data_IF_487142781888
#
_entry.id   IF_487142781888
#
_cell.length_a   1.000
_cell.length_b   1.000
_cell.length_c   1.000
_cell.angle_alpha   90.00
_cell.angle_beta   90.00
_cell.angle_gamma   90.00
#
_symmetry.space_group_name_H-M   'P 1'
#
loop_
_entity.id
_entity.type
_entity.pdbx_description
1 polymer ?
#
# COMPACT_ATOMS: atom_id res chain seq x y z
N UNK A 1 -1.52 12.22 7.85
CA UNK A 1 -1.75 11.12 6.63
C UNK A 1 -0.40 11.48 6.15
N UNK A 2 0.65 10.66 6.03
CA UNK A 2 1.86 10.32 5.48
C UNK A 2 1.84 11.19 3.98
N UNK A 3 0.58 10.48 2.88
CA UNK A 3 0.14 10.94 1.78
C UNK A 3 0.28 12.40 1.67
N UNK A 4 0.03 13.65 2.54
CA UNK A 4 0.34 14.71 2.68
C UNK A 4 1.69 15.35 2.63
N UNK A 5 2.96 14.11 2.86
CA UNK A 5 4.22 14.61 3.70
C UNK A 5 4.90 15.77 2.49
N UNK A 6 4.21 15.57 1.26
CA UNK A 6 4.98 16.55 -0.14
C UNK A 6 4.05 17.30 -0.52
N UNK A 7 3.32 17.35 -0.03
CA UNK A 7 1.65 18.60 -0.67
C UNK A 7 1.24 19.29 0.22
N UNK A 8 1.60 19.04 1.84
CA UNK A 8 1.15 20.46 2.84
C UNK A 8 2.41 19.94 3.29
N UNK A 9 3.34 21.33 4.27
CA UNK A 9 3.83 21.44 5.49
C UNK A 9 3.23 21.88 6.35
N UNK A 10 2.71 20.43 7.07
CA UNK A 10 1.78 20.58 8.15
C UNK A 10 2.52 21.29 9.37
N UNK A 11 4.01 21.63 9.78
CA UNK A 11 4.69 22.03 10.53
C UNK A 11 4.23 23.65 10.31
N UNK A 12 3.96 24.04 9.76
CA UNK A 12 3.75 25.84 9.37
C UNK A 12 2.14 25.70 9.67
N UNK A 13 1.13 25.17 9.89
CA UNK A 13 -0.01 24.91 10.56
C UNK A 13 -0.09 25.87 11.81
N UNK A 14 -1.51 26.94 11.68
CA UNK A 14 -1.76 27.68 12.24
C UNK A 14 -3.06 27.47 12.94
N UNK A 15 -3.46 28.36 14.46
CA UNK A 15 -4.75 28.74 14.80
C UNK A 15 -5.27 29.39 13.44
N UNK A 16 -6.53 28.42 12.97
CA UNK A 16 -7.67 29.01 12.06
C UNK A 16 -7.14 28.23 10.54
N UNK A 17 -6.41 27.48 10.70
CA UNK A 17 -6.40 26.16 9.50
C UNK A 17 -7.28 25.32 9.51
N UNK A 18 -7.45 24.59 8.60
CA UNK A 18 -8.64 23.49 8.84
C UNK A 18 -7.88 22.12 8.27
N UNK A 19 -8.38 21.51 8.58
CA UNK A 19 -8.30 19.76 8.19
C UNK A 19 -9.67 19.21 8.37
N UNK A 20 -9.80 18.73 7.05
CA UNK A 20 -11.11 18.19 7.00
C UNK A 20 -10.89 16.44 6.44
N UNK A 21 -11.15 15.34 6.78
CA UNK A 21 -10.95 14.25 6.65
C UNK A 21 -12.94 13.22 6.31
N UNK A 22 -12.86 12.62 5.18
CA UNK A 22 -13.83 11.61 5.13
C UNK A 22 -13.05 10.64 4.97
N UNK A 23 -13.29 9.70 6.11
CA UNK A 23 -12.58 8.25 6.07
C UNK A 23 -14.09 7.22 6.48
N UNK A 24 -13.70 6.02 6.69
CA UNK A 24 -14.20 4.55 6.79
C UNK A 24 -13.85 3.85 8.46
N UNK A 25 -13.96 3.76 9.25
CA UNK A 25 -13.65 2.99 9.98
C UNK A 25 -14.28 1.93 11.44
N UNK A 26 -13.92 0.58 10.73
CA UNK A 26 -14.45 -0.29 11.29
C UNK A 26 -14.77 -0.29 12.74
N UNK A 27 -15.66 -0.87 13.28
CA UNK A 27 -15.85 -0.99 14.27
C UNK A 27 -16.59 -2.47 14.92
N UNK A 28 -16.37 -3.03 15.69
CA UNK A 28 -16.91 -4.05 16.57
C UNK A 28 -17.00 -4.25 17.89
N UNK A 29 -18.26 -4.69 18.17
CA UNK A 29 -18.56 -4.48 19.13
C UNK A 29 -18.02 -3.21 20.34
N UNK A 30 -18.91 -2.20 19.57
CA UNK A 30 -18.03 -1.00 19.97
C UNK A 30 -16.88 -0.26 20.19
N UNK A 31 -15.54 -1.48 19.91
CA UNK A 31 -14.38 -0.92 20.02
C UNK A 31 -14.38 -0.46 18.03
N UNK A 32 -13.44 0.38 17.80
CA UNK A 32 -12.60 0.70 16.61
C UNK A 32 -11.76 -0.33 16.49
N UNK A 33 -11.59 -1.47 15.45
CA UNK A 33 -10.52 -2.16 14.48
C UNK A 33 -10.31 -2.26 13.36
N UNK A 34 -8.68 -2.22 13.16
CA UNK A 34 -8.46 -1.97 12.08
C UNK A 34 -8.01 -0.39 11.77
N UNK A 35 -6.86 -0.07 10.66
CA UNK A 35 -6.55 0.92 9.94
C UNK A 35 -7.59 1.81 9.17
N UNK A 36 -8.48 3.24 9.85
CA UNK A 36 -9.21 3.55 8.56
C UNK A 36 -8.73 4.13 7.64
N UNK A 37 -9.46 4.35 6.55
CA UNK A 37 -9.03 4.44 5.32
C UNK A 37 -10.05 5.45 5.18
N UNK A 38 -8.90 6.44 4.32
CA UNK A 38 -9.69 7.68 4.29
C UNK A 38 -9.99 8.06 2.50
N UNK A 39 -11.03 8.42 2.27
CA UNK A 39 -11.72 8.33 0.90
C UNK A 39 -10.95 9.95 0.64
N UNK A 40 -11.04 10.78 1.35
CA UNK A 40 -10.72 12.22 0.85
C UNK A 40 -10.44 12.94 2.07
N UNK A 41 -8.90 13.82 2.05
CA UNK A 41 -8.98 14.95 3.02
C UNK A 41 -8.33 16.24 2.33
N UNK A 42 -8.97 17.00 3.07
CA UNK A 42 -8.11 18.41 3.10
C UNK A 42 -7.58 19.20 3.93
N UNK A 43 -6.52 19.61 3.61
CA UNK A 43 -5.72 20.77 4.42
C UNK A 43 -5.23 22.22 4.32
N UNK A 44 -5.92 22.57 4.68
CA UNK A 44 -5.49 24.50 4.56
C UNK A 44 -4.18 24.58 4.92
N UNK A 45 -3.66 25.14 4.79
CA UNK A 45 -2.11 25.81 5.28
C UNK A 45 -2.01 27.22 4.84
N UNK A 46 -2.68 28.28 5.73
CA UNK A 46 -2.20 29.77 5.15
C UNK A 46 -2.93 30.21 3.95
N UNK A 47 -3.93 29.74 4.04
CA UNK A 47 -5.09 30.05 2.72
C UNK A 47 -5.05 29.15 1.67
N UNK A 48 -3.74 28.24 1.80
CA UNK A 48 -3.58 27.30 0.57
C UNK A 48 -4.35 25.88 1.25
N UNK A 49 -5.21 25.51 0.11
CA UNK A 49 -6.17 24.56 0.13
C UNK A 49 -5.20 23.24 -0.43
N UNK A 50 -5.58 22.12 -0.24
CA UNK A 50 -4.63 21.19 -0.64
C UNK A 50 -5.11 19.25 -0.44
N UNK A 51 -5.89 19.17 -1.69
CA UNK A 51 -6.59 17.90 -1.66
C UNK A 51 -6.03 16.95 -1.83
N UNK A 52 -6.67 15.53 -1.01
CA UNK A 52 -6.18 14.19 -1.76
C UNK A 52 -7.26 13.23 -1.85
N UNK A 53 -7.23 12.75 -2.69
CA UNK A 53 -8.62 11.60 -2.73
C UNK A 53 -7.94 10.42 -3.16
N UNK A 54 -8.81 9.23 -2.54
CA UNK A 54 -8.21 7.97 -3.06
C UNK A 54 -9.62 7.04 -4.40
N UNK A 55 -8.38 6.53 -5.27
CA UNK A 55 -9.36 6.27 -6.06
C UNK A 55 -9.83 4.80 -5.52
N UNK A 56 -11.13 4.52 -5.62
CA UNK A 56 -11.96 3.32 -4.94
C UNK A 56 -11.54 1.59 -6.05
N UNK A 57 -10.93 2.18 -7.41
CA UNK A 57 -10.51 1.33 -8.51
C UNK A 57 -9.26 0.59 -8.43
N UNK A 58 -7.95 1.49 -7.76
CA UNK A 58 -6.90 1.07 -7.33
C UNK A 58 -6.20 1.37 -6.29
N UNK A 59 -6.94 1.77 -5.08
CA UNK A 59 -6.56 2.45 -3.62
C UNK A 59 -5.33 3.34 -3.86
N UNK A 60 -5.36 4.12 -4.81
CA UNK A 60 -4.19 4.75 -5.27
C UNK A 60 -4.81 6.68 -4.19
N UNK A 61 -3.68 7.29 -3.97
CA UNK A 61 -4.16 8.84 -4.10
C UNK A 61 -4.03 9.99 -4.80
N UNK A 62 -4.89 10.65 -5.84
CA UNK A 62 -4.85 11.27 -6.42
C UNK A 62 -4.89 12.70 -5.94
N UNK A 63 -4.49 13.67 -6.88
CA UNK A 63 -5.08 15.36 -7.04
C UNK A 63 -6.70 15.38 -7.30
N UNK A 64 -7.13 16.55 -7.40
CA UNK A 64 -8.13 17.00 -7.96
C UNK A 64 -8.11 16.75 -9.83
N UNK A 65 -6.89 17.06 -9.99
CA UNK A 65 -6.82 16.63 -11.55
C UNK A 65 -6.26 15.33 -11.84
N UNK A 66 -6.62 14.08 -11.14
CA UNK A 66 -6.19 12.71 -11.13
C UNK A 66 -4.61 12.56 -11.61
N UNK A 67 -4.26 13.45 -10.91
CA UNK A 67 -2.27 13.52 -11.02
C UNK A 67 -2.05 12.55 -10.05
N UNK A 68 -1.48 11.40 -9.96
CA UNK A 68 -0.76 10.38 -8.65
C UNK A 68 0.23 11.08 -7.77
N UNK A 69 -0.81 11.25 -6.68
CA UNK A 69 0.03 11.57 -5.55
C UNK A 69 0.86 10.49 -4.93
N UNK A 70 0.93 9.64 -5.09
CA UNK A 70 1.33 8.15 -4.42
C UNK A 70 2.79 7.83 -5.33
N UNK A 71 3.98 8.84 -5.11
CA UNK A 71 4.88 8.94 -5.98
C UNK A 71 5.99 7.18 -5.55
N UNK A 72 5.45 6.22 -5.05
CA UNK A 72 5.30 5.11 -5.02
C UNK A 72 5.32 4.15 -6.09
N UNK A 73 7.09 4.25 -6.98
CA UNK A 73 6.65 3.09 -8.26
C UNK A 73 7.30 2.21 -7.96
N UNK A 74 6.37 0.84 -8.07
CA UNK A 74 7.23 -0.58 -7.62
C UNK A 74 7.42 -0.77 -9.32
N UNK A 75 8.66 -1.29 -9.22
CA UNK A 75 9.09 -2.32 -10.04
C UNK A 75 8.56 -3.93 -10.13
N UNK A 76 8.40 -4.66 -11.07
CA UNK A 76 8.46 -5.99 -10.74
C UNK A 76 9.88 -6.61 -10.56
N UNK A 77 9.73 -8.09 -9.07
CA UNK A 77 10.47 -7.73 -8.74
C UNK A 77 11.81 -9.08 -9.02
N UNK A 78 11.39 -9.73 -10.06
CA UNK A 78 11.93 -10.39 -10.64
C UNK A 78 11.89 -10.80 -12.23
N UNK A 79 12.37 -11.27 -12.97
CA UNK A 79 12.43 -11.35 -14.11
C UNK A 79 12.13 -12.86 -14.52
N UNK A 80 10.59 -12.85 -14.94
CA UNK A 80 9.61 -14.02 -14.83
C UNK A 80 9.56 -14.34 -16.13
N UNK A 81 9.23 -16.49 -16.49
CA UNK A 81 8.86 -16.52 -17.36
C UNK A 81 7.34 -16.30 -17.90
N UNK A 82 6.20 -16.51 -16.41
CA UNK A 82 4.38 -16.11 -16.58
C UNK A 82 4.58 -16.49 -15.40
N UNK A 83 3.11 -15.12 -15.22
CA UNK A 83 2.48 -14.95 -13.78
C UNK A 83 1.86 -16.64 -13.87
N UNK A 84 1.99 -17.67 -12.50
CA UNK A 84 1.63 -18.82 -12.49
C UNK A 84 0.41 -18.60 -11.51
N UNK A 85 -0.03 -17.95 -11.04
CA UNK A 85 -1.57 -17.79 -9.60
C UNK A 85 -1.14 -15.93 -9.78
N UNK A 86 -2.13 -15.35 -9.73
CA UNK A 86 -2.66 -14.02 -9.62
C UNK A 86 -3.15 -13.53 -7.91
N UNK A 87 -3.08 -12.60 -7.58
CA UNK A 87 -3.80 -11.92 -6.88
C UNK A 87 -5.66 -12.15 -6.92
N UNK A 88 -5.75 -12.34 -5.55
CA UNK A 88 -7.43 -12.93 -5.74
C UNK A 88 -7.69 -13.04 -3.80
N UNK A 89 -9.26 -12.67 -3.55
CA UNK A 89 -10.01 -12.79 -2.51
C UNK A 89 -10.62 -13.79 -2.84
N UNK A 90 -10.17 -14.22 -3.49
CA UNK A 90 -11.87 -15.67 -3.83
C UNK A 90 -11.29 -16.52 -5.04
N UNK A 91 -9.99 -17.33 -4.85
CA UNK A 91 -9.49 -18.72 -5.58
C UNK A 91 -10.66 -19.78 -5.49
N UNK A 92 -11.81 -20.61 -6.02
CA UNK A 92 -11.75 -21.91 -5.64
C UNK A 92 -10.92 -22.94 -5.65
N UNK A 93 -10.64 -23.50 -4.73
CA UNK A 93 -9.64 -24.64 -4.82
C UNK A 93 -10.19 -25.89 -4.84
N UNK A 94 -9.85 -26.36 -6.22
CA UNK A 94 -10.88 -27.68 -7.12
C UNK A 94 -10.54 -28.94 -5.95
N UNK A 95 -9.27 -29.40 -5.27
CA UNK A 95 -9.18 -30.43 -4.07
C UNK A 95 -9.72 -30.38 -3.32
N UNK A 96 -9.47 -28.94 -2.50
CA UNK A 96 -10.30 -29.16 -1.29
C UNK A 96 -11.44 -28.40 -1.11
N UNK A 97 -12.88 -28.46 -2.45
CA UNK A 97 -13.56 -28.03 -2.33
C UNK A 97 -13.99 -26.56 -1.69
N UNK A 98 -12.86 -25.79 -1.27
CA UNK A 98 -13.12 -24.44 -0.47
C UNK A 98 -12.78 -23.01 -1.59
N UNK A 99 -13.04 -22.03 -1.23
CA UNK A 99 -12.44 -20.78 -1.48
C UNK A 99 -11.17 -20.48 -0.68
N UNK A 100 -10.16 -20.18 -1.15
CA UNK A 100 -8.72 -19.81 -0.43
C UNK A 100 -8.10 -18.47 -1.08
N UNK A 101 -8.07 -17.49 -0.27
CA UNK A 101 -7.44 -16.27 -1.00
C UNK A 101 -6.18 -16.72 -1.13
N UNK A 102 -5.66 -15.88 -2.50
CA UNK A 102 -3.88 -15.83 -2.72
C UNK A 102 -3.59 -14.20 -2.42
N UNK A 103 -3.21 -14.38 -1.70
CA UNK A 103 -2.83 -12.74 -1.49
C UNK A 103 -1.55 -11.97 -2.09
N UNK A 104 -1.25 -12.64 -2.89
CA UNK A 104 -0.18 -11.73 -3.84
C UNK A 104 0.03 -12.52 -5.04
N UNK A 105 1.10 -12.51 -5.96
CA UNK A 105 1.11 -12.50 -7.20
C UNK A 105 2.68 -14.02 -6.91
N UNK A 106 2.47 -15.08 -7.70
CA UNK A 106 3.43 -15.90 -8.21
C UNK A 106 3.78 -15.76 -9.79
N UNK A 107 5.28 -15.18 -9.71
CA UNK A 107 5.86 -15.21 -10.57
C UNK A 107 7.09 -16.72 -11.15
N UNK A 108 6.43 -16.95 -11.69
CA UNK A 108 7.58 -18.19 -12.27
C UNK A 108 8.76 -17.98 -12.58
N UNK A 109 9.62 -18.54 -12.12
CA UNK A 109 11.33 -18.19 -12.56
C UNK A 109 12.12 -19.33 -11.87
N UNK A 110 12.92 -19.58 -12.90
CA UNK A 110 14.04 -20.72 -12.36
C UNK A 110 14.72 -20.49 -11.23
N UNK A 111 15.51 -21.53 -10.39
CA UNK A 111 15.60 -21.71 -9.19
C UNK A 111 17.51 -20.46 -9.51
N UNK A 112 17.74 -19.91 -8.57
CA UNK A 112 18.47 -19.04 -8.51
C UNK A 112 18.74 -17.57 -9.05
N UNK A 113 17.32 -17.68 -9.70
CA UNK A 113 17.10 -15.91 -10.56
C UNK A 113 17.10 -15.00 -9.46
N UNK A 114 18.02 -14.26 -9.66
CA UNK A 114 18.02 -12.60 -8.98
C UNK A 114 16.65 -12.31 -8.72
N UNK A 115 16.14 -12.04 -7.14
CA UNK A 115 15.03 -11.17 -6.86
C UNK A 115 15.79 -9.96 -6.37
N UNK A 116 14.73 -9.02 -6.80
CA UNK A 116 15.17 -7.32 -6.73
C UNK A 116 14.20 -7.06 -5.66
N UNK A 117 14.45 -5.91 -4.65
CA UNK A 117 13.59 -4.85 -4.38
C UNK A 117 12.20 -4.20 -5.33
N UNK A 118 11.64 -4.31 -5.30
CA UNK A 118 10.65 -3.90 -5.90
C UNK A 118 10.08 -2.23 -5.61
N UNK A 119 10.68 -1.79 -4.44
CA UNK A 119 11.06 0.26 -4.15
C UNK A 119 11.88 0.44 -3.33
N UNK A 120 12.23 1.14 -3.43
CA UNK A 120 13.65 1.50 -1.66
C UNK A 120 12.59 1.51 -0.66
N UNK A 121 13.51 1.05 0.56
CA UNK A 121 12.96 0.96 1.66
C UNK A 121 13.23 0.08 2.82
N UNK A 122 13.24 -0.02 3.81
CA UNK A 122 13.87 -0.72 4.91
C UNK A 122 13.47 -2.18 5.22
N UNK A 123 14.61 -2.77 5.18
CA UNK A 123 14.52 -4.65 4.84
C UNK A 123 14.05 -4.88 6.49
N UNK A 124 12.44 -4.84 6.95
CA UNK A 124 11.91 -5.47 8.13
C UNK A 124 12.06 -6.75 8.37
N UNK A 125 12.69 -7.97 7.49
CA UNK A 125 12.51 -9.47 7.88
C UNK A 125 13.73 -9.93 6.83
N UNK A 126 14.23 -10.46 7.65
CA UNK A 126 14.91 -12.11 6.89
C UNK A 126 15.07 -12.96 7.58
N UNK A 127 14.20 -14.41 6.95
CA UNK A 127 13.84 -15.25 7.44
C UNK A 127 13.35 -16.56 7.12
N UNK A 128 13.14 -17.29 7.72
CA UNK A 128 12.12 -18.64 7.39
C UNK A 128 10.48 -17.94 8.23
N UNK A 129 9.45 -18.04 7.40
CA UNK A 129 8.21 -17.85 7.83
C UNK A 129 7.51 -18.81 7.49
N UNK A 130 7.33 -19.88 8.37
CA UNK A 130 6.49 -21.04 7.97
C UNK A 130 6.37 -21.61 6.35
N UNK A 131 4.92 -21.51 6.01
CA UNK A 131 4.65 -21.58 4.35
C UNK A 131 5.16 -21.12 3.61
N UNK A 132 5.74 -19.69 3.54
CA UNK A 132 6.56 -19.05 3.15
C UNK A 132 8.02 -19.31 2.98
N UNK A 133 8.33 -20.18 3.54
CA UNK A 133 10.05 -20.50 3.69
C UNK A 133 11.16 -19.42 3.91
N UNK A 134 11.57 -19.47 3.13
CA UNK A 134 13.18 -18.11 3.06
C UNK A 134 11.56 -17.10 2.40
N UNK A 135 11.97 -15.72 3.42
CA UNK A 135 11.35 -14.60 3.21
C UNK A 135 12.21 -13.45 3.30
N UNK A 136 11.91 -12.25 2.76
CA UNK A 136 12.16 -10.71 2.72
C UNK A 136 10.98 -10.28 2.85
N UNK A 137 10.80 -9.34 3.80
CA UNK A 137 9.71 -8.05 3.45
C UNK A 137 10.54 -6.81 3.84
N UNK A 138 10.29 -5.50 2.79
CA UNK A 138 10.53 -3.99 3.40
C UNK A 138 9.54 -3.62 3.56
N UNK A 139 9.55 -3.19 4.47
CA UNK A 139 8.91 -1.48 4.29
C UNK A 139 8.99 -0.27 3.38
N UNK A 140 8.28 0.27 3.07
CA UNK A 140 8.17 0.94 1.99
C UNK A 140 7.89 2.69 2.53
N UNK A 141 7.78 3.51 2.00
CA UNK A 141 7.36 5.05 2.02
C UNK A 141 5.86 4.57 2.08
N UNK A 142 4.70 5.82 2.43
CA UNK A 142 3.58 5.41 2.39
C UNK A 142 3.00 4.49 2.97
N UNK A 143 3.66 3.89 3.74
CA UNK A 143 3.18 2.40 4.68
C UNK A 143 3.08 0.96 3.69
N UNK A 144 3.63 1.18 2.67
CA UNK A 144 3.81 0.61 1.86
C UNK A 144 4.42 -0.80 2.25
N UNK A 145 4.27 -2.19 2.16
CA UNK A 145 5.71 -3.36 2.67
C UNK A 145 5.05 -4.41 1.36
N UNK A 146 6.40 -4.96 1.15
CA UNK A 146 6.44 -6.27 0.15
C UNK A 146 6.89 -6.88 0.82
N UNK A 147 6.66 -8.23 0.13
CA UNK A 147 6.87 -9.87 0.98
C UNK A 147 7.68 -10.46 -0.28
N UNK A 148 8.40 -10.87 -0.19
CA UNK A 148 9.21 -11.74 -1.35
C UNK A 148 9.54 -13.05 -0.77
N UNK A 149 8.76 -13.58 -0.96
CA UNK A 149 8.77 -15.57 -0.33
C UNK A 149 9.30 -16.63 -1.49
N UNK A 150 9.52 -18.27 -0.81
CA UNK A 150 10.10 -19.01 -1.91
C UNK A 150 11.16 -18.79 -2.04
N UNK A 151 12.28 -18.33 -1.17
CA UNK A 151 14.07 -17.84 -1.65
C UNK A 151 14.60 -19.29 -1.25
N UNK A 152 15.05 -19.84 -2.76
CA UNK A 152 16.32 -20.52 -2.30
C UNK A 152 17.72 -20.07 -1.45
N UNK A 153 18.09 -19.00 -1.58
CA UNK A 153 18.96 -18.50 -0.65
C UNK A 153 18.54 -16.69 -0.52
N UNK A 154 19.17 -15.85 0.43
CA UNK A 154 19.25 -14.51 0.60
C UNK A 154 20.67 -14.23 -0.19
N UNK A 155 20.43 -13.06 -0.10
CA UNK A 155 21.62 -12.00 -0.51
C UNK A 155 22.55 -11.43 1.04
N UNK A 156 23.07 -10.57 0.55
CA UNK A 156 23.99 -10.20 1.55
C UNK A 156 22.96 -9.15 2.23
N UNK A 157 21.70 -9.33 1.66
CA UNK A 157 21.12 -7.83 2.31
C UNK A 157 20.86 -8.81 4.33
N UNK A 158 20.72 -7.69 5.22
CA UNK A 158 20.09 -7.92 6.28
C UNK A 158 18.85 -7.11 7.30
N UNK A 159 18.40 -7.96 8.30
CA UNK A 159 17.32 -7.16 8.92
C UNK A 159 17.90 -5.87 9.47
N UNK A 160 17.27 -4.69 9.08
CA UNK A 160 17.20 -3.33 9.52
C UNK A 160 18.16 -2.59 8.28
N UNK A 161 18.77 -3.41 7.18
CA UNK A 161 19.12 -2.48 6.17
C UNK A 161 18.14 -1.84 4.96
N UNK A 162 18.74 -0.62 4.78
CA UNK A 162 18.39 0.22 3.47
C UNK A 162 18.95 -0.33 2.32
N UNK A 163 17.69 -0.16 1.42
CA UNK A 163 17.46 -1.24 0.11
C UNK A 163 16.94 -0.01 -0.79
N UNK A 164 17.85 0.00 -1.97
CA UNK A 164 17.74 0.58 -2.96
C UNK A 164 16.75 -0.26 -3.97
N UNK A 165 15.47 0.37 -5.10
CA UNK A 165 14.85 -0.17 -5.47
C UNK A 165 16.20 -1.03 -6.72
N UNK A 166 15.72 -2.28 -6.78
CA UNK A 166 16.15 -2.74 -7.92
C UNK A 166 17.26 -3.56 -7.28
N UNK A 167 17.89 -3.28 -5.82
CA UNK A 167 19.30 -4.07 -4.97
C UNK A 167 18.73 -5.64 -5.11
N UNK A 168 19.69 -6.66 -5.55
CA UNK A 168 19.51 -7.96 -5.19
C UNK A 168 19.23 -7.85 -3.91
N UNK A 169 17.99 -9.26 -3.53
CA UNK A 169 17.55 -9.02 -2.01
C UNK A 169 17.51 -10.69 -1.39
N UNK A 170 17.57 -11.74 -2.78
CA UNK A 170 17.75 -12.53 -3.00
C UNK A 170 17.66 -13.84 -4.27
N UNK A 171 17.65 -14.87 -4.05
CA UNK A 171 16.89 -15.65 -5.55
C UNK A 171 16.18 -17.20 -5.34
N UNK A 172 15.54 -16.81 -6.78
CA UNK A 172 14.27 -17.95 -6.85
C UNK A 172 14.37 -18.85 -5.98
N UNK A 173 14.11 -19.97 -5.62
CA UNK A 173 13.81 -20.98 -4.82
C UNK A 173 11.97 -21.67 -4.88
N UNK A 174 12.24 -23.39 -4.03
CA UNK A 174 11.14 -23.54 -3.87
C UNK A 174 10.82 -23.95 -2.30
N UNK A 175 11.25 -22.94 -1.44
CA UNK A 175 11.43 -23.52 0.04
C UNK A 175 9.96 -22.96 0.75
N UNK A 176 9.63 -24.04 1.38
CA UNK A 176 7.99 -23.87 2.36
C UNK A 176 7.00 -24.81 1.51
N UNK A 177 6.02 -24.05 1.16
CA UNK A 177 4.79 -24.56 0.99
C UNK A 177 5.21 -24.43 -0.75
N UNK A 178 5.91 -25.26 -1.59
CA UNK A 178 5.90 -24.37 -3.01
C UNK A 178 5.79 -25.42 -3.62
N UNK A 179 5.19 -25.86 -4.83
CA UNK A 179 4.64 -26.70 -5.59
C UNK A 179 6.15 -26.74 -6.54
N UNK A 180 6.46 -25.57 -7.23
CA UNK A 180 7.59 -25.48 -7.69
C UNK A 180 8.70 -24.58 -7.91
N UNK A 181 9.48 -23.92 -8.68
CA UNK A 181 10.00 -22.56 -8.31
C UNK A 181 9.49 -21.58 -9.14
N UNK A 182 9.37 -20.68 -7.91
CA UNK A 182 8.56 -19.57 -7.97
C UNK A 182 8.93 -18.61 -7.07
N UNK A 183 8.74 -16.98 -7.30
CA UNK A 183 8.31 -15.87 -6.07
C UNK A 183 7.39 -16.08 -5.96
N UNK A 184 6.59 -16.11 -4.84
CA UNK A 184 5.65 -15.38 -4.55
C UNK A 184 5.71 -13.88 -3.71
N UNK A 185 5.30 -13.15 -4.79
CA UNK A 185 5.32 -11.55 -4.24
C UNK A 185 3.98 -11.24 -3.67
N UNK A 186 3.98 -10.91 -2.08
CA UNK A 186 3.02 -9.92 -1.76
C UNK A 186 3.51 -8.44 -1.72
N UNK A 187 2.10 -7.66 -1.66
CA UNK A 187 2.08 -6.23 -1.26
C UNK A 187 1.06 -6.11 -0.77
N UNK A 188 1.51 -5.19 0.61
CA UNK A 188 0.25 -4.81 1.49
C UNK A 188 0.64 -3.53 1.72
N UNK A 189 -0.76 -2.44 1.55
CA UNK A 189 -1.17 -1.22 2.10
C UNK A 189 -1.69 -0.51 3.67
N UNK A 190 -1.48 -0.13 4.46
CA UNK A 190 -1.78 -0.16 5.94
C UNK A 190 -2.28 -1.67 6.39
N UNK A 191 -1.31 -2.19 6.16
CA UNK A 191 -1.41 -3.55 6.63
C UNK A 191 -2.76 -4.79 5.72
N UNK A 192 -3.11 -4.15 5.14
CA UNK A 192 -3.86 -4.97 4.26
C UNK A 192 -3.02 -5.75 2.64
N UNK A 193 -3.20 -6.97 2.32
CA UNK A 193 -3.31 -7.09 1.15
C UNK A 193 -3.81 -6.36 0.08
N UNK A 194 -3.25 -6.14 -1.42
CA UNK A 194 -3.60 -5.44 -2.13
C UNK A 194 -2.90 -6.12 -3.19
N UNK A 195 -2.98 -6.07 -4.65
CA UNK A 195 -3.12 -6.46 -6.20
C UNK A 195 -1.68 -5.81 -6.22
N UNK A 196 -0.71 -6.57 -6.55
CA UNK A 196 0.62 -5.73 -6.83
C UNK A 196 0.70 -5.27 -8.57
N UNK A 197 -0.45 -5.90 -8.84
CA UNK A 197 -0.68 -5.42 -10.89
C UNK A 197 -0.97 -4.26 -10.78
N UNK A 198 -2.16 -4.07 -9.50
CA UNK A 198 -2.38 -2.88 -9.87
C UNK A 198 -2.03 -1.89 -9.89
N UNK A 199 -0.84 -1.92 -8.66
CA UNK A 199 0.55 -0.61 -8.52
C UNK A 199 1.84 -0.62 -9.37
N UNK A 200 2.19 -2.01 -9.92
CA UNK A 200 2.82 -2.03 -10.86
C UNK A 200 3.19 -1.28 -12.30
N UNK A 201 2.02 -1.62 -12.84
CA UNK A 201 1.31 -0.74 -13.81
C UNK A 201 1.25 0.57 -13.79
N UNK A 202 0.92 1.27 -12.80
CA UNK A 202 0.47 2.54 -12.56
C UNK A 202 2.03 3.35 -12.51
N UNK A 203 2.90 3.21 -14.01
CA UNK A 203 3.92 4.33 -14.28
C UNK A 203 2.99 5.41 -15.17
N UNK A 204 1.79 5.60 -14.51
CA UNK A 204 1.08 6.59 -15.49
C UNK A 204 1.25 8.09 -14.16
N UNK A 205 1.49 8.88 -14.46
CA UNK A 205 1.44 9.98 -13.42
C UNK A 205 0.56 10.54 -13.56
N UNK A 206 -0.71 10.01 -14.31
CA UNK A 206 -1.87 10.67 -13.96
C UNK A 206 -2.83 9.54 -14.74
N UNK A 207 -4.24 9.75 -14.18
CA UNK A 207 -5.25 9.17 -14.44
C UNK A 207 -5.80 9.06 -16.06
N UNK A 208 -6.09 8.54 -17.12
CA UNK A 208 -6.46 8.90 -18.46
C UNK A 208 -7.66 8.35 -18.78
N UNK A 209 -8.37 9.05 -19.93
CA UNK A 209 -9.67 8.79 -20.59
C UNK A 209 -10.85 8.79 -19.67
N UNK A 210 -11.88 7.69 -20.10
CA UNK A 210 -12.93 7.92 -19.38
C UNK A 210 -12.63 7.09 -17.45
N UNK A 211 -11.92 7.15 -17.47
CA UNK A 211 -10.82 6.63 -15.88
C UNK A 211 -11.01 7.95 -15.26
N UNK A 212 -9.79 8.65 -15.73
CA UNK A 212 -9.95 10.24 -15.24
C UNK A 212 -11.28 11.16 -14.93
N UNK A 213 -12.22 11.33 -16.47
CA UNK A 213 -13.24 11.99 -16.44
C UNK A 213 -13.91 11.78 -14.91
N UNK A 214 -14.22 10.20 -14.97
CA UNK A 214 -15.03 9.57 -13.55
C UNK A 214 -14.25 10.06 -12.11
N UNK A 215 -13.55 10.01 -12.06
CA UNK A 215 -12.44 10.31 -10.92
C UNK A 215 -12.47 11.95 -10.72
N UNK A 216 -12.29 12.45 -11.48
CA UNK A 216 -12.86 14.22 -11.62
C UNK A 216 -14.09 14.46 -11.34
N UNK A 217 -14.94 13.83 -11.42
CA UNK A 217 -16.29 14.14 -11.00
C UNK A 217 -16.45 13.80 -9.25
N UNK A 218 -15.82 12.87 -9.28
CA UNK A 218 -15.99 12.12 -7.88
C UNK A 218 -14.88 12.76 -6.86
N UNK A 219 -13.82 13.23 -7.04
CA UNK A 219 -13.27 14.01 -6.68
C UNK A 219 -13.50 15.49 -6.36
N UNK A 220 -14.53 16.02 -7.01
CA UNK A 220 -15.34 17.32 -7.23
C UNK A 220 -16.38 17.58 -5.82
N UNK A 221 -17.12 15.92 -6.23
CA UNK A 221 -18.37 15.44 -5.45
C UNK A 221 -17.44 15.55 -3.79
N UNK A 222 -16.80 15.10 -3.86
CA UNK A 222 -15.52 14.70 -1.94
C UNK A 222 -14.84 16.30 -1.70
N UNK A 223 -14.74 16.90 -2.59
CA UNK A 223 -14.62 18.46 -2.18
C UNK A 223 -15.56 19.42 -1.48
N UNK A 224 -16.77 19.79 -2.67
CA UNK A 224 -18.33 20.01 -1.76
C UNK A 224 -18.24 19.68 -0.36
N UNK A 225 -18.22 18.18 -0.03
CA UNK A 225 -18.43 17.55 1.28
C UNK A 225 -17.48 18.55 2.12
N UNK A 226 -15.92 18.23 1.59
CA UNK A 226 -15.41 18.60 3.17
C UNK A 226 -15.33 20.17 2.81
N UNK A 227 -15.62 20.99 2.09
CA UNK A 227 -15.93 22.39 2.09
C UNK A 227 -16.91 23.13 2.85
N UNK A 228 -17.90 22.15 2.83
CA UNK A 228 -19.41 22.31 3.60
C UNK A 228 -18.75 21.87 5.11
N UNK A 229 -18.08 20.90 5.26
CA UNK A 229 -17.79 20.53 6.91
C UNK A 229 -16.82 21.61 7.41
N UNK A 230 -16.42 21.97 6.70
CA UNK A 230 -15.36 23.18 7.41
C UNK A 230 -16.19 24.29 7.75
N UNK A 231 -17.08 25.13 6.64
CA UNK A 231 -18.30 26.18 6.99
C UNK A 231 -19.10 26.01 7.67
N UNK A 232 -19.89 24.39 8.13
CA UNK A 232 -20.86 24.62 9.14
C UNK A 232 -20.22 24.45 10.30
N UNK A 233 -18.92 24.30 10.99
CA UNK A 233 -18.13 24.27 12.06
C UNK A 233 -18.52 23.44 12.86
N UNK A 234 -18.77 22.24 12.33
CA UNK A 234 -19.18 21.02 13.32
C UNK A 234 -18.44 20.99 14.59
N UNK A 235 -18.28 20.39 15.97
CA UNK A 235 -18.20 20.42 16.50
C UNK A 235 -16.70 19.86 16.55
N UNK A 236 -15.30 20.22 16.89
CA UNK A 236 -14.30 19.88 16.04
C UNK A 236 -14.19 18.53 17.34
N UNK A 237 -13.95 17.58 16.84
CA UNK A 237 -13.24 16.15 17.16
C UNK A 237 -12.49 16.63 18.19
N UNK A 238 -12.54 16.56 19.34
CA UNK A 238 -12.24 17.20 20.44
C UNK A 238 -10.66 15.79 20.55
N UNK A 239 -9.54 16.66 19.75
CA UNK A 239 -8.90 15.42 19.64
C UNK A 239 -7.59 15.84 20.58
N UNK A 240 -8.10 15.47 22.13
CA UNK A 240 -7.16 15.99 23.13
C UNK A 240 -5.32 14.79 22.97
N UNK A 241 -5.16 14.49 22.23
CA UNK A 241 -3.91 13.48 21.85
C UNK A 241 -4.62 12.97 20.15
N UNK A 242 -3.57 13.79 19.69
CA UNK A 242 -3.26 12.96 18.28
C UNK A 242 -2.58 12.10 18.44
N UNK A 243 -3.19 10.81 18.56
CA UNK A 243 -2.75 9.44 18.93
C UNK A 243 -2.06 8.54 17.39
N UNK A 244 -0.89 8.99 17.26
CA UNK A 244 -0.04 8.35 16.30
C UNK A 244 0.25 6.98 16.66
N UNK A 245 -0.76 5.87 16.99
CA UNK A 245 -0.18 5.01 16.74
C UNK A 245 0.21 4.00 15.50
N UNK A 246 1.54 4.45 15.76
CA UNK A 246 1.67 2.86 14.72
C UNK A 246 1.98 2.02 15.42
N UNK A 247 0.65 1.09 15.41
CA UNK A 247 0.25 -0.57 15.85
C UNK A 247 1.47 -1.01 14.44
N UNK A 248 3.05 -1.32 15.02
CA UNK A 248 3.22 -3.05 14.19
C UNK A 248 3.32 -3.55 15.92
N UNK A 249 1.87 -3.67 15.76
CA UNK A 249 1.43 -4.83 16.90
C UNK A 249 2.40 -6.65 16.02
N UNK A 250 3.46 -6.32 16.63
CA UNK A 250 4.34 -7.87 16.04
C UNK A 250 3.98 -8.90 17.46
N UNK A 251 2.90 -8.97 17.70
CA UNK A 251 2.91 -10.53 18.95
C UNK A 251 2.62 -11.75 17.76
N UNK A 252 3.66 -12.47 18.07
CA UNK A 252 3.45 -14.18 18.00
C UNK A 252 2.87 -15.08 16.88
#
# INVERSE_FOLDING_TARGET
>A
VRSFDRLADFKRMRKGDHVAIKYTQRIRMGQYYGTPTIHAALVEVKNKQTYIFKNEIDGIYYDQNGRNLTSFFMKTPVNYTRISDRFTYKRWHPVLKRYRAHLGVDYAAPTGRPIVAAASGKVIFRGVKGGYGKTVEIRHEGNYKSLYAHMSRYSKVRSGQWVKQGTVIGYVGSTGVSTGPHLHFGLYKNGRAINPANIIKVTKNELKGKDKQKFIAYAKELSQDLIQTIQNKPIPLNITKIEAYTALNSEV
#
